data_IF_775438228103
#
_entry.id   IF_775438228103
#
_cell.length_a   1.000
_cell.length_b   1.000
_cell.length_c   1.000
_cell.angle_alpha   90.00
_cell.angle_beta   90.00
_cell.angle_gamma   90.00
#
_symmetry.space_group_name_H-M   'P 1'
#
loop_
_entity.id
_entity.type
_entity.pdbx_description
1 polymer ?
#
# COMPACT_ATOMS: atom_id res chain seq x y z
N UNK A 1 3.13 6.42 -19.36
CA UNK A 1 3.32 8.07 -18.59
C UNK A 1 3.87 7.73 -17.14
N UNK A 2 4.15 6.38 -17.07
CA UNK A 2 4.97 5.83 -15.43
C UNK A 2 5.90 5.32 -15.83
N UNK A 3 6.78 5.43 -16.74
CA UNK A 3 7.83 4.29 -17.05
C UNK A 3 8.45 3.58 -16.08
N UNK A 4 8.83 4.80 -14.90
CA UNK A 4 9.64 3.98 -13.86
C UNK A 4 9.09 3.09 -12.53
N UNK A 5 7.83 3.30 -12.75
CA UNK A 5 6.92 2.49 -11.33
C UNK A 5 7.04 0.69 -11.75
N UNK A 6 7.83 -0.04 -10.42
CA UNK A 6 7.41 -1.22 -10.23
C UNK A 6 6.34 -1.88 -10.88
N UNK A 7 6.18 -3.05 -11.60
CA UNK A 7 5.06 -3.44 -12.29
C UNK A 7 4.59 -4.61 -11.16
N UNK A 8 3.36 -4.61 -10.77
CA UNK A 8 3.35 -5.85 -9.71
C UNK A 8 1.81 -6.50 -9.87
N UNK A 9 1.80 -7.59 -9.36
CA UNK A 9 0.54 -8.62 -8.94
C UNK A 9 -0.65 -7.41 -7.95
N UNK A 10 -1.67 -7.58 -8.42
CA UNK A 10 -2.49 -7.66 -7.37
C UNK A 10 -2.24 -8.37 -5.79
N UNK A 11 -2.03 -7.65 -5.08
CA UNK A 11 -2.23 -8.71 -3.32
C UNK A 11 -3.35 -8.73 -3.03
N UNK A 12 -3.96 -9.53 -2.43
CA UNK A 12 -5.37 -10.41 -2.02
C UNK A 12 -5.33 -10.25 -0.64
N UNK A 13 -6.61 -9.65 -0.51
CA UNK A 13 -6.83 -9.70 1.02
C UNK A 13 -6.83 -10.77 1.69
N UNK A 14 -6.13 -11.02 2.64
CA UNK A 14 -6.65 -12.33 3.12
C UNK A 14 -6.68 -12.27 5.12
N UNK A 15 -7.79 -12.08 5.82
CA UNK A 15 -8.14 -11.27 6.92
C UNK A 15 -7.40 -12.05 8.01
N UNK A 16 -6.87 -13.30 7.79
CA UNK A 16 -5.70 -13.87 8.83
C UNK A 16 -4.37 -13.71 8.84
N UNK A 17 -4.23 -13.09 7.79
CA UNK A 17 -2.30 -12.68 7.32
C UNK A 17 -2.41 -11.39 7.51
N UNK A 18 -2.20 -10.44 8.68
CA UNK A 18 -2.09 -9.16 8.98
C UNK A 18 -0.66 -8.75 7.69
N UNK A 19 0.34 -9.74 7.46
CA UNK A 19 1.22 -9.21 6.96
C UNK A 19 1.11 -8.83 5.38
N UNK A 20 0.03 -9.21 5.06
CA UNK A 20 -0.20 -9.13 3.60
C UNK A 20 -1.12 -7.62 3.29
N UNK A 21 -1.80 -7.14 4.26
CA UNK A 21 -2.38 -5.97 4.80
C UNK A 21 -1.05 -4.85 4.97
N UNK A 22 -0.21 -5.81 5.64
CA UNK A 22 0.50 -4.36 6.02
C UNK A 22 1.48 -4.39 3.87
N UNK A 23 2.03 -5.37 3.32
CA UNK A 23 2.54 -5.19 1.98
C UNK A 23 1.74 -4.28 1.39
N UNK A 24 0.14 -4.39 1.24
CA UNK A 24 -0.45 -3.77 0.49
C UNK A 24 -0.34 -2.58 0.71
N UNK A 25 -0.56 -2.06 2.19
CA UNK A 25 0.09 -0.31 1.88
C UNK A 25 1.30 0.17 1.43
N UNK A 26 2.06 -0.86 2.05
CA UNK A 26 3.62 -0.44 1.12
C UNK A 26 3.49 0.11 -0.15
N UNK A 27 3.01 -1.54 -0.69
CA UNK A 27 2.90 -1.29 -2.38
C UNK A 27 1.87 0.04 -2.72
N UNK A 28 0.70 0.53 -1.95
CA UNK A 28 -0.06 1.53 -2.16
C UNK A 28 0.85 2.93 -2.22
N UNK A 29 1.58 3.07 -0.79
CA UNK A 29 2.43 4.12 -0.94
C UNK A 29 3.51 4.27 -1.65
N UNK A 30 4.05 3.19 -2.78
CA UNK A 30 4.97 2.83 -3.56
C UNK A 30 4.27 3.68 -4.98
N UNK A 31 3.28 3.32 -5.29
CA UNK A 31 2.87 3.46 -6.38
C UNK A 31 1.17 5.10 -6.34
N UNK A 32 1.56 5.66 -5.16
CA UNK A 32 0.97 7.27 -4.74
C UNK A 32 0.80 7.50 -6.20
N UNK A 33 1.43 7.93 -7.17
CA UNK A 33 1.32 8.88 -8.32
C UNK A 33 0.62 8.43 -9.19
N UNK A 34 1.03 7.08 -9.69
CA UNK A 34 0.40 6.61 -11.14
C UNK A 34 -1.28 6.40 -10.47
N UNK A 35 -1.44 5.94 -9.47
CA UNK A 35 -2.82 5.78 -8.63
C UNK A 35 -3.82 6.78 -8.88
N UNK A 36 -3.28 7.92 -8.14
CA UNK A 36 -3.68 8.86 -8.01
C UNK A 36 -3.79 9.65 -9.65
N UNK A 37 -3.02 9.69 -10.13
CA UNK A 37 -3.42 10.13 -11.31
C UNK A 37 -4.29 9.56 -12.26
N UNK A 38 -4.38 7.93 -12.27
CA UNK A 38 -5.72 7.14 -12.70
C UNK A 38 -6.76 7.29 -12.04
N UNK A 39 -7.29 7.54 -10.97
CA UNK A 39 -8.53 7.91 -10.06
C UNK A 39 -8.66 9.10 -10.85
N UNK A 40 -7.96 10.63 -10.90
CA UNK A 40 -8.38 11.53 -11.16
C UNK A 40 -8.72 11.51 -12.81
N UNK A 41 -8.24 10.67 -13.84
CA UNK A 41 -8.93 10.53 -14.89
C UNK A 41 -10.11 9.44 -15.23
N UNK A 42 -10.06 8.99 -14.30
CA UNK A 42 -11.68 7.99 -14.19
C UNK A 42 -12.61 9.00 -13.45
N UNK A 43 -13.68 9.85 -13.84
CA UNK A 43 -14.65 10.54 -13.21
C UNK A 43 -15.16 9.91 -12.08
N UNK A 44 -15.54 8.38 -12.75
CA UNK A 44 -16.42 7.28 -11.94
C UNK A 44 -15.48 6.86 -10.61
N UNK A 45 -14.28 6.86 -10.45
CA UNK A 45 -13.71 6.34 -9.39
C UNK A 45 -12.76 7.48 -8.67
N UNK A 46 -13.28 8.55 -9.17
CA UNK A 46 -12.71 9.49 -8.46
C UNK A 46 -13.06 9.75 -6.95
N UNK A 47 -14.12 8.84 -6.25
CA UNK A 47 -14.40 8.68 -4.97
C UNK A 47 -13.59 8.02 -3.95
N UNK A 48 -12.58 6.85 -4.91
CA UNK A 48 -11.87 6.07 -4.41
C UNK A 48 -10.52 7.32 -4.04
N UNK A 49 -10.55 8.17 -4.59
CA UNK A 49 -8.83 9.10 -4.45
C UNK A 49 -8.44 8.90 -2.11
N UNK A 50 -7.43 8.93 -2.32
CA UNK A 50 -7.20 9.23 -0.82
C UNK A 50 -6.63 10.89 -0.76
N UNK A 51 -7.16 11.19 -0.11
CA UNK A 51 -6.44 12.31 0.80
C UNK A 51 -5.48 12.33 1.09
N UNK A 52 -4.68 13.69 1.08
CA UNK A 52 -3.10 14.15 1.60
C UNK A 52 -3.01 13.48 2.99
N UNK A 53 -4.39 13.60 4.20
CA UNK A 53 -4.27 13.37 5.43
C UNK A 53 -4.06 11.39 5.53
N UNK A 54 -4.87 10.95 4.68
CA UNK A 54 -5.16 9.39 4.64
C UNK A 54 -3.50 8.74 4.20
N UNK A 55 -3.04 9.43 3.35
CA UNK A 55 -1.59 8.92 2.72
C UNK A 55 -0.69 9.42 3.78
N UNK A 56 -0.98 10.40 4.86
CA UNK A 56 0.33 10.46 5.65
C UNK A 56 -0.04 9.37 7.16
N UNK A 57 -1.49 9.01 7.24
CA UNK A 57 -1.56 7.90 8.26
C UNK A 57 -1.07 6.69 7.72
N UNK A 58 -1.09 6.41 6.37
CA UNK A 58 -0.83 5.06 5.87
C UNK A 58 0.55 4.51 5.73
N UNK A 59 1.29 6.11 5.47
CA UNK A 59 3.03 6.21 6.11
C UNK A 59 3.13 6.02 7.59
N UNK A 60 2.83 6.41 8.21
CA UNK A 60 2.83 6.46 9.76
C UNK A 60 2.50 4.72 10.54
N UNK A 61 1.09 4.67 10.04
CA UNK A 61 0.96 3.07 9.96
C UNK A 61 2.59 2.29 9.95
N UNK A 62 3.09 2.03 8.17
CA UNK A 62 4.00 1.28 7.75
C UNK A 62 4.87 1.43 8.82
N UNK A 63 5.52 3.00 9.10
CA UNK A 63 6.11 3.30 9.82
C UNK A 63 6.57 2.44 11.69
N UNK A 64 4.95 2.48 12.34
CA UNK A 64 4.78 1.87 13.34
C UNK A 64 4.60 0.55 13.32
N UNK A 65 4.31 -0.47 12.09
CA UNK A 65 4.10 -1.93 11.76
C UNK A 65 5.49 -2.27 11.65
N UNK A 66 6.04 -1.87 11.09
CA UNK A 66 7.75 -2.67 10.41
C UNK A 66 8.16 -3.35 11.51
N UNK A 67 8.48 -3.04 12.91
CA UNK A 67 9.18 -3.49 13.85
C UNK A 67 8.29 -5.08 13.80
N UNK A 68 7.06 -5.06 13.88
CA UNK A 68 6.27 -6.11 14.17
C UNK A 68 6.29 -7.42 12.94
N UNK A 69 6.62 -6.66 11.67
CA UNK A 69 6.76 -7.09 10.48
C UNK A 69 8.03 -8.22 10.50
N UNK A 70 8.94 -7.37 10.86
CA UNK A 70 10.25 -7.83 10.93
C UNK A 70 11.08 -8.63 11.95
N UNK A 71 9.93 -8.47 12.97
CA UNK A 71 10.25 -10.03 14.02
C UNK A 71 9.36 -11.08 13.74
N UNK A 72 8.06 -10.97 12.57
CA UNK A 72 7.30 -12.14 12.66
C UNK A 72 7.77 -12.58 12.03
N UNK A 73 8.50 -12.53 10.42
CA UNK A 73 9.71 -12.77 9.69
C UNK A 73 11.06 -13.30 10.28
N UNK A 74 11.44 -12.24 11.02
CA UNK A 74 12.77 -13.94 12.24
C UNK A 74 11.72 -14.99 12.55
N UNK A 75 10.57 -14.59 13.56
CA UNK A 75 10.30 -15.81 14.38
C UNK A 75 9.32 -16.63 13.56
N UNK A 76 9.32 -16.77 12.28
CA UNK A 76 8.57 -17.64 11.36
C UNK A 76 9.48 -18.61 10.64
N UNK A 77 10.97 -18.38 10.78
CA UNK A 77 11.95 -19.24 10.07
C UNK A 77 12.24 -19.24 8.86
N UNK A 78 11.80 -18.09 8.30
CA UNK A 78 12.23 -17.58 6.86
C UNK A 78 13.17 -16.70 6.97
#
# INVERSE_FOLDING_TARGET
MFADVPKHRLIQDVVTRWNLTYDMIERVIEQQHPISATLLQCCNLIHLEISTKEWRVLEDIIQLLKPFKVATWYLSGE
#
